data_IF_501800683468
#
_entry.id   IF_501800683468
#
_cell.length_a   1.000
_cell.length_b   1.000
_cell.length_c   1.000
_cell.angle_alpha   90.00
_cell.angle_beta   90.00
_cell.angle_gamma   90.00
#
_symmetry.space_group_name_H-M   'P 1'
#
loop_
_entity.id
_entity.type
_entity.pdbx_description
1 polymer ?
#
# COMPACT_ATOMS: atom_id res chain seq x y z
N UNK A 1 2.15 12.17 -10.88
CA UNK A 1 2.52 11.59 -9.23
C UNK A 1 3.65 11.53 -9.15
N UNK A 2 4.35 10.44 -10.15
CA UNK A 2 5.79 10.06 -10.38
C UNK A 2 6.98 11.05 -10.05
N UNK A 3 6.73 12.48 -10.62
CA UNK A 3 7.42 13.83 -10.72
C UNK A 3 7.40 14.54 -9.39
N UNK A 4 6.20 14.68 -8.68
CA UNK A 4 5.96 15.28 -7.50
C UNK A 4 7.13 14.87 -6.55
N UNK A 5 6.67 13.43 -6.60
CA UNK A 5 7.51 12.67 -5.10
C UNK A 5 9.10 12.82 -5.91
N UNK A 6 9.86 12.40 -6.36
CA UNK A 6 10.77 12.65 -7.10
C UNK A 6 11.47 14.09 -6.96
N UNK A 7 10.60 15.11 -7.14
CA UNK A 7 11.25 16.67 -6.92
C UNK A 7 11.13 16.98 -5.62
N UNK A 8 10.55 16.50 -4.58
CA UNK A 8 10.27 16.51 -3.26
C UNK A 8 11.45 15.24 -2.59
N UNK A 9 11.68 14.32 -3.04
CA UNK A 9 12.50 13.61 -2.61
C UNK A 9 14.07 14.04 -3.34
N UNK A 10 14.13 15.04 -4.18
CA UNK A 10 15.63 15.40 -4.05
C UNK A 10 15.66 17.00 -3.43
N UNK A 11 14.67 17.18 -2.87
CA UNK A 11 14.60 18.61 -1.71
C UNK A 11 15.32 18.11 -0.49
N UNK A 12 14.57 16.92 -0.49
CA UNK A 12 14.58 16.26 1.19
C UNK A 12 15.62 15.04 1.29
N UNK A 13 16.15 14.75 0.78
CA UNK A 13 17.02 13.56 0.05
C UNK A 13 18.53 13.81 0.85
N UNK A 14 19.00 15.02 1.06
CA UNK A 14 20.08 15.41 1.94
C UNK A 14 19.46 15.80 3.29
N UNK A 15 18.39 15.51 3.67
CA UNK A 15 18.45 15.65 4.90
C UNK A 15 18.76 14.36 5.67
N UNK A 16 19.23 15.09 6.96
CA UNK A 16 20.19 13.54 7.44
C UNK A 16 19.18 12.43 8.34
N UNK A 17 18.44 12.74 8.01
CA UNK A 17 16.88 11.88 8.96
C UNK A 17 16.16 10.49 8.18
N UNK A 18 17.08 9.89 7.56
CA UNK A 18 16.65 8.23 7.32
C UNK A 18 15.58 7.67 7.95
N UNK A 19 15.44 7.41 8.94
CA UNK A 19 13.91 7.49 9.61
C UNK A 19 12.62 8.05 9.14
N UNK A 20 13.08 9.21 9.46
CA UNK A 20 11.67 9.81 8.92
C UNK A 20 10.90 10.01 7.74
N UNK A 21 12.30 9.76 6.46
CA UNK A 21 11.55 9.12 5.32
C UNK A 21 11.14 8.01 5.43
N UNK A 22 11.55 6.76 6.04
CA UNK A 22 11.05 5.42 5.96
C UNK A 22 9.77 5.43 6.39
N UNK A 23 9.32 6.33 8.04
CA UNK A 23 8.42 6.36 8.37
C UNK A 23 7.31 6.97 7.66
N UNK A 24 7.62 8.00 6.88
CA UNK A 24 6.59 8.64 5.93
C UNK A 24 5.86 7.73 5.08
N UNK A 25 7.55 7.04 3.79
CA UNK A 25 7.29 5.58 2.80
C UNK A 25 6.29 5.09 3.39
N UNK A 26 6.54 4.24 4.93
CA UNK A 26 5.45 3.28 5.24
C UNK A 26 4.02 3.77 5.46
N UNK A 27 3.66 5.39 6.10
CA UNK A 27 2.71 5.78 5.85
C UNK A 27 1.83 6.12 4.51
N UNK A 28 2.85 6.48 3.82
CA UNK A 28 2.13 6.70 2.63
C UNK A 28 1.78 4.97 1.48
N UNK A 29 2.85 4.32 1.85
CA UNK A 29 2.18 3.01 1.17
C UNK A 29 0.65 2.73 2.05
N UNK A 30 0.85 2.67 3.62
CA UNK A 30 -0.43 2.19 4.32
C UNK A 30 -1.75 3.24 3.66
N UNK A 31 -1.38 4.46 3.53
CA UNK A 31 -2.79 4.60 2.68
C UNK A 31 -3.15 4.58 1.63
N UNK A 32 -2.36 4.30 0.51
CA UNK A 32 -2.15 3.88 -0.72
C UNK A 32 -2.91 2.36 -0.76
N UNK A 33 -2.59 1.56 0.63
CA UNK A 33 -3.30 0.19 0.06
C UNK A 33 -4.96 0.84 0.62
N UNK A 34 -5.21 1.83 1.54
CA UNK A 34 -6.18 1.79 2.11
C UNK A 34 -7.60 2.38 0.74
N UNK A 35 -7.09 3.20 -0.01
CA UNK A 35 -7.39 3.22 -1.17
C UNK A 35 -7.66 2.58 -2.05
N UNK A 36 -6.85 1.96 -2.60
CA UNK A 36 -7.08 0.20 -3.02
C UNK A 36 -8.13 -0.42 -2.71
N UNK A 37 -8.12 -0.71 -1.26
CA UNK A 37 -9.15 -1.39 -0.27
C UNK A 37 -10.68 -1.00 -0.34
N UNK A 38 -10.18 0.27 -0.56
CA UNK A 38 -11.80 1.18 0.04
C UNK A 38 -12.33 1.02 -1.85
N UNK A 39 -11.70 1.18 -2.93
CA UNK A 39 -11.90 1.23 -4.22
C UNK A 39 -12.84 -0.49 -4.07
N UNK A 40 -11.81 -1.67 -3.99
CA UNK A 40 -12.44 -2.92 -3.98
C UNK A 40 -13.44 -3.29 -2.79
N UNK A 41 -14.11 -2.19 -1.82
CA UNK A 41 -14.61 -2.75 -1.04
C UNK A 41 -16.25 -1.86 -1.74
N UNK A 42 -16.09 -0.80 -2.48
CA UNK A 42 -17.19 -0.26 -3.32
C UNK A 42 -17.70 -1.17 -4.38
N UNK A 43 -17.60 -2.54 -4.62
CA UNK A 43 -17.93 -3.07 -5.44
C UNK A 43 -17.67 -4.56 -5.14
N UNK A 44 -18.20 -5.50 -5.96
CA UNK A 44 -18.08 -6.63 -5.46
C UNK A 44 -16.91 -7.37 -6.29
N UNK A 45 -15.99 -6.74 -6.02
CA UNK A 45 -14.34 -7.09 -6.87
C UNK A 45 -13.57 -7.76 -5.79
N UNK A 46 -13.47 -7.04 -4.59
CA UNK A 46 -12.25 -6.90 -3.67
C UNK A 46 -11.86 -8.95 -3.28
N UNK A 47 -12.83 -9.60 -3.35
CA UNK A 47 -12.66 -11.04 -3.53
C UNK A 47 -12.16 -11.27 -4.74
N UNK A 48 -12.51 -11.79 -5.74
CA UNK A 48 -11.75 -11.82 -7.04
C UNK A 48 -10.25 -11.04 -6.89
N UNK A 49 -10.44 -9.98 -7.06
CA UNK A 49 -8.82 -9.62 -6.99
C UNK A 49 -8.03 -9.66 -5.96
N UNK A 50 -8.23 -9.92 -4.46
CA UNK A 50 -7.33 -10.91 -3.57
C UNK A 50 -7.29 -12.40 -4.25
N UNK A 51 -8.07 -13.40 -4.54
CA UNK A 51 -7.64 -14.37 -5.41
C UNK A 51 -6.91 -14.25 -6.62
N UNK A 52 -7.17 -13.35 -7.91
CA UNK A 52 -6.05 -13.27 -8.56
C UNK A 52 -4.73 -12.49 -8.47
N UNK A 53 -4.51 -12.20 -7.34
CA UNK A 53 -2.93 -11.95 -6.55
C UNK A 53 -2.63 -12.87 -5.56
N UNK A 54 -3.16 -14.00 -5.75
CA UNK A 54 -2.31 -15.45 -5.10
C UNK A 54 -2.90 -15.46 -3.70
N UNK A 55 -3.80 -14.40 -2.91
CA UNK A 55 -4.35 -14.97 -1.89
C UNK A 55 -5.12 -16.24 -1.84
N UNK A 56 -4.82 -16.72 -0.46
CA UNK A 56 -5.63 -17.90 0.19
C UNK A 56 -7.16 -18.14 -0.20
N UNK A 57 -8.26 -19.08 -0.78
CA UNK A 57 -9.48 -18.31 -0.78
C UNK A 57 -10.04 -18.15 1.14
N UNK A 58 -9.64 -18.87 2.08
CA UNK A 58 -10.43 -18.24 3.04
C UNK A 58 -9.67 -16.79 3.72
N UNK A 59 -8.67 -16.41 3.22
CA UNK A 59 -8.23 -15.42 3.88
C UNK A 59 -8.64 -14.57 2.91
N UNK A 60 -8.73 -14.25 2.01
CA UNK A 60 -9.38 -13.86 1.55
C UNK A 60 -11.00 -13.40 1.20
N UNK A 61 -11.96 -14.62 1.22
CA UNK A 61 -13.14 -14.42 2.17
C UNK A 61 -13.29 -13.70 3.31
N UNK A 62 -12.39 -14.10 4.70
CA UNK A 62 -12.04 -13.24 5.26
C UNK A 62 -12.12 -11.88 5.57
N UNK A 63 -10.98 -11.69 4.60
CA UNK A 63 -10.56 -10.27 3.92
C UNK A 63 -11.63 -9.01 3.53
N UNK A 64 -12.60 -9.80 2.81
CA UNK A 64 -13.69 -9.14 1.59
C UNK A 64 -14.70 -8.73 3.14
N UNK A 65 -15.53 -10.13 3.60
CA UNK A 65 -16.41 -9.78 4.38
C UNK A 65 -16.12 -9.51 5.85
N UNK A 66 -14.99 -8.83 5.86
CA UNK A 66 -14.56 -8.02 7.24
C UNK A 66 -15.66 -6.58 7.61
N UNK A 67 -16.83 -6.39 8.58
CA UNK A 67 -17.32 -5.31 9.14
C UNK A 67 -15.95 -4.32 8.97
N UNK A 68 -14.64 -4.41 8.81
CA UNK A 68 -13.99 -3.40 9.18
C UNK A 68 -14.00 -2.01 8.75
N UNK A 69 -13.71 -0.79 8.66
CA UNK A 69 -14.09 0.30 7.99
C UNK A 69 -12.54 0.28 6.97
N UNK A 70 -11.91 0.67 5.77
CA UNK A 70 -11.28 0.41 4.92
C UNK A 70 -10.15 0.57 5.09
N UNK A 71 -10.45 2.16 5.91
CA UNK A 71 -9.35 2.71 6.79
C UNK A 71 -8.40 1.86 8.34
N UNK A 72 -9.30 0.71 8.55
CA UNK A 72 -8.52 -0.05 9.66
C UNK A 72 -7.42 -0.39 9.18
N UNK A 73 -6.17 -0.33 10.38
CA UNK A 73 -5.44 -1.11 10.22
C UNK A 73 -5.04 -2.41 10.37
N UNK A 74 -5.94 -3.45 10.63
CA UNK A 74 -5.67 -4.81 10.80
C UNK A 74 -6.26 -5.47 8.83
N UNK A 75 -7.32 -4.67 8.34
CA UNK A 75 -7.78 -4.93 6.92
C UNK A 75 -6.50 -4.13 5.89
N UNK A 76 -5.95 -3.45 6.05
CA UNK A 76 -5.00 -2.80 5.39
C UNK A 76 -3.73 -4.12 5.42
N UNK A 77 -3.54 -4.33 6.91
CA UNK A 77 -2.61 -5.77 7.00
C UNK A 77 -2.74 -6.61 6.60
N UNK A 78 -3.72 -7.26 6.37
CA UNK A 78 -4.91 -8.69 6.15
C UNK A 78 -4.38 -8.72 4.58
N UNK A 79 -4.36 -7.00 3.59
CA UNK A 79 -4.46 -6.79 2.40
C UNK A 79 -2.77 -6.72 1.75
N UNK A 80 -2.09 -6.84 2.66
CA UNK A 80 -0.53 -6.42 2.34
C UNK A 80 -0.20 -7.89 1.07
N UNK A 81 -0.74 -9.15 1.49
CA UNK A 81 0.19 -10.12 0.38
C UNK A 81 -0.41 -9.85 -0.73
N UNK A 82 -1.89 -9.07 -0.71
CA UNK A 82 -2.22 -8.94 -2.11
C UNK A 82 -1.50 -7.07 -2.56
N UNK A 83 -1.24 -7.13 -1.76
CA UNK A 83 -0.41 -5.40 -2.29
C UNK A 83 1.06 -5.40 -1.47
N UNK A 84 1.75 -5.90 -2.35
CA UNK A 84 2.82 -6.28 -1.99
C UNK A 84 3.78 -4.50 -2.20
N UNK A 85 4.93 -4.27 -1.40
CA UNK A 85 5.81 -3.42 -1.63
C UNK A 85 6.06 -3.24 -3.47
N UNK A 86 5.95 -4.56 -3.42
CA UNK A 86 6.85 -4.27 -5.24
C UNK A 86 5.81 -4.05 -6.18
N UNK A 87 4.47 -3.76 -5.79
CA UNK A 87 3.83 -3.61 -6.50
C UNK A 87 3.45 -1.79 -7.07
N UNK A 88 3.45 -1.59 -6.23
CA UNK A 88 3.58 0.04 -5.35
C UNK A 88 4.74 0.43 -5.77
N UNK A 89 6.08 -0.13 -6.22
CA UNK A 89 7.21 0.05 -7.26
C UNK A 89 6.70 0.10 -8.50
N UNK A 90 6.07 -1.04 -9.27
CA UNK A 90 5.55 -0.83 -10.56
C UNK A 90 4.75 0.25 -10.80
N UNK A 91 4.22 0.97 -10.10
CA UNK A 91 3.23 1.88 -10.48
C UNK A 91 3.85 3.07 -10.44
N UNK A 92 5.28 3.23 -10.16
CA UNK A 92 6.24 4.08 -10.29
C UNK A 92 6.05 5.15 -8.81
N UNK A 93 6.26 4.19 -7.53
CA UNK A 93 6.60 4.83 -6.30
C UNK A 93 8.12 4.92 -6.10
N UNK A 94 8.87 5.63 -6.19
CA UNK A 94 10.29 5.66 -6.16
C UNK A 94 10.44 4.77 -4.76
N UNK A 95 10.91 3.88 -4.50
CA UNK A 95 11.84 4.00 -2.91
C UNK A 95 12.49 4.83 -2.39
N UNK A 96 12.02 5.52 -1.21
CA UNK A 96 12.09 6.97 -0.31
C UNK A 96 13.64 6.97 -0.11
N UNK A 97 14.11 5.89 0.49
CA UNK A 97 15.37 5.32 1.05
C UNK A 97 15.96 4.87 0.03
N UNK A 98 17.44 5.00 0.05
CA UNK A 98 18.22 3.90 -0.76
C UNK A 98 18.88 3.32 0.28
N UNK A 99 18.83 2.11 0.41
CA UNK A 99 19.50 1.90 1.73
C UNK A 99 21.15 1.06 0.84
N UNK A 100 21.90 1.75 1.34
CA UNK A 100 23.30 2.08 1.13
C UNK A 100 23.62 0.69 2.00
#
# INVERSE_FOLDING_TARGET
MATYLRGWLGYFGDCQTPSVLLDLEAWLRRRLRSVVWKQWKRGRTGFRELRKRGVSKDLAAQTAGSPHGSLAHREIARSEPALPNAYFATLGLPAMVVRS
#
